data_IF_828678878153
#
_entry.id   IF_828678878153
#
_cell.length_a   1.000
_cell.length_b   1.000
_cell.length_c   1.000
_cell.angle_alpha   90.00
_cell.angle_beta   90.00
_cell.angle_gamma   90.00
#
_symmetry.space_group_name_H-M   'P 1'
#
loop_
_entity.id
_entity.type
_entity.pdbx_description
1 polymer ?
#
# COMPACT_ATOMS: atom_id res chain seq x y z
N UNK A 1 12.33 -14.73 -4.14
CA UNK A 1 13.27 -13.82 -3.48
C UNK A 1 12.26 -13.25 -2.31
N UNK A 2 12.29 -13.24 -1.28
CA UNK A 2 11.82 -12.38 -0.24
C UNK A 2 12.53 -10.64 -0.29
N UNK A 3 11.49 -9.98 0.01
CA UNK A 3 11.45 -8.59 -0.27
C UNK A 3 11.51 -8.42 1.73
N UNK A 4 12.27 -7.89 2.38
CA UNK A 4 12.26 -7.33 3.18
C UNK A 4 11.23 -6.28 3.96
N UNK A 5 11.21 -6.13 5.03
CA UNK A 5 9.95 -4.64 5.19
C UNK A 5 10.99 -3.10 4.34
N UNK A 6 12.14 -3.38 5.20
CA UNK A 6 12.73 -2.05 4.67
C UNK A 6 12.90 -1.79 3.20
N UNK A 7 13.18 -2.73 2.82
CA UNK A 7 13.21 -2.99 1.29
C UNK A 7 12.09 -2.28 0.45
N UNK A 8 10.63 -3.17 1.32
CA UNK A 8 9.48 -2.35 0.74
C UNK A 8 8.78 -1.09 0.93
N UNK A 9 9.73 -0.64 2.38
CA UNK A 9 9.18 0.64 2.28
C UNK A 9 9.93 1.58 1.40
N UNK A 10 11.26 1.53 0.97
CA UNK A 10 12.32 1.77 -0.13
C UNK A 10 10.99 2.37 -1.39
N UNK A 11 10.67 1.07 -1.66
CA UNK A 11 10.29 0.90 -3.29
C UNK A 11 8.86 1.55 -3.38
N UNK A 12 7.73 1.84 -1.85
CA UNK A 12 6.90 2.55 -1.86
C UNK A 12 7.21 3.81 -1.86
N UNK A 13 8.57 4.53 -0.91
CA UNK A 13 8.68 6.13 -0.89
C UNK A 13 9.15 6.55 -2.96
N UNK A 14 9.47 5.37 -3.12
CA UNK A 14 10.74 5.78 -4.57
C UNK A 14 8.84 6.10 -5.63
N UNK A 15 7.81 5.47 -5.64
CA UNK A 15 6.98 4.92 -6.68
C UNK A 15 5.79 5.89 -6.16
N UNK A 16 5.80 5.49 -5.27
CA UNK A 16 4.15 6.48 -4.66
C UNK A 16 4.61 7.99 -3.92
N UNK A 17 3.83 8.86 -4.49
CA UNK A 17 4.45 10.22 -4.17
C UNK A 17 3.21 10.99 -3.10
N UNK A 18 1.78 9.97 -3.28
CA UNK A 18 1.16 10.84 -2.09
C UNK A 18 1.48 10.01 -0.90
N UNK A 19 1.41 10.90 0.13
CA UNK A 19 1.90 10.51 1.35
C UNK A 19 0.62 9.46 2.01
N UNK A 20 -0.44 9.64 2.21
CA UNK A 20 -1.48 8.68 2.29
C UNK A 20 -1.49 7.26 1.59
N UNK A 21 -0.95 7.75 0.43
CA UNK A 21 -1.50 6.56 -0.58
C UNK A 21 -0.21 5.05 -0.19
N UNK A 22 0.83 5.99 0.89
CA UNK A 22 1.93 5.48 1.31
C UNK A 22 1.61 4.53 1.73
N UNK A 23 1.38 5.27 3.25
CA UNK A 23 0.66 4.75 4.57
C UNK A 23 0.15 3.46 4.10
N UNK A 24 -1.20 4.05 3.23
CA UNK A 24 -1.92 3.16 3.00
C UNK A 24 -1.32 1.53 2.54
N UNK A 25 -0.17 1.35 1.54
CA UNK A 25 0.64 0.28 1.40
C UNK A 25 1.13 -0.09 2.16
N UNK A 26 2.31 0.69 3.16
CA UNK A 26 2.92 -0.08 3.84
C UNK A 26 1.92 -0.44 5.38
N UNK A 27 0.28 0.05 5.50
CA UNK A 27 -0.21 -0.79 6.38
C UNK A 27 -0.91 -2.13 5.72
N UNK A 28 -1.01 -2.04 4.40
CA UNK A 28 -1.46 -3.27 3.90
C UNK A 28 -0.38 -4.22 3.27
N UNK A 29 0.84 -3.33 3.09
CA UNK A 29 1.90 -4.95 2.87
C UNK A 29 2.75 -5.47 3.79
N UNK A 30 2.93 -4.53 4.26
CA UNK A 30 4.05 -4.87 5.85
C UNK A 30 2.94 -5.21 7.34
N UNK A 31 1.90 -4.73 7.19
CA UNK A 31 1.62 -5.04 8.64
C UNK A 31 0.50 -5.97 8.50
N UNK A 32 -0.40 -6.14 6.68
CA UNK A 32 -1.07 -7.18 6.74
C UNK A 32 -2.47 -6.66 7.47
N UNK A 33 -2.88 -5.42 7.57
CA UNK A 33 -4.26 -5.14 7.64
C UNK A 33 -5.29 -5.80 6.47
N UNK A 34 -6.22 -5.93 6.89
CA UNK A 34 -7.37 -5.71 6.01
C UNK A 34 -7.84 -4.99 5.41
N UNK A 35 -9.03 -4.75 4.10
CA UNK A 35 -9.24 -3.91 3.11
C UNK A 35 -10.53 -2.94 4.70
N UNK A 36 -11.16 -3.54 5.12
CA UNK A 36 -11.74 -3.39 6.43
C UNK A 36 -11.60 -2.20 7.60
N UNK A 37 -10.41 -2.90 7.37
CA UNK A 37 -9.45 -1.79 8.49
C UNK A 37 -8.68 -0.73 7.76
N UNK A 38 -8.15 -0.65 7.33
CA UNK A 38 -7.79 0.12 5.87
C UNK A 38 -8.36 1.36 6.35
N UNK A 39 -9.81 0.57 5.53
CA UNK A 39 -11.06 1.77 5.58
C UNK A 39 -11.58 2.67 6.77
N UNK A 40 -11.42 2.05 7.89
CA UNK A 40 -11.55 2.77 9.33
C UNK A 40 -10.24 3.27 9.10
N UNK A 41 -8.97 3.61 9.33
CA UNK A 41 -7.67 3.91 9.72
C UNK A 41 -7.61 5.28 8.73
N UNK A 42 -8.53 5.07 7.54
CA UNK A 42 -7.98 6.50 6.54
C UNK A 42 -9.82 6.75 6.40
N UNK A 43 -10.52 6.92 7.08
CA UNK A 43 -11.53 7.64 6.67
C UNK A 43 -12.21 7.13 5.45
N UNK A 44 -12.26 5.89 5.25
CA UNK A 44 -12.30 5.51 3.78
C UNK A 44 -13.12 4.62 3.56
N UNK A 45 -14.13 4.65 2.28
CA UNK A 45 -14.95 3.25 1.59
C UNK A 45 -13.96 2.10 1.57
N UNK A 46 -14.50 0.57 1.68
CA UNK A 46 -13.88 -0.31 1.47
C UNK A 46 -13.47 -0.07 -0.16
N UNK A 47 -14.44 0.19 -0.85
CA UNK A 47 -13.92 0.26 -2.26
C UNK A 47 -13.19 0.95 -2.86
N UNK A 48 -12.90 2.22 -2.38
CA UNK A 48 -12.04 3.38 -2.17
C UNK A 48 -10.35 2.85 -2.12
N UNK A 49 -10.55 1.82 -0.94
CA UNK A 49 -9.32 1.37 -0.57
C UNK A 49 -9.08 0.62 -1.02
N UNK A 50 -9.61 -0.70 -1.86
CA UNK A 50 -9.10 -1.61 -3.17
C UNK A 50 -8.72 -1.47 -3.85
N UNK A 51 -9.54 -0.06 -4.21
CA UNK A 51 -9.16 0.72 -5.92
C UNK A 51 -7.86 1.21 -5.67
N UNK A 52 -7.26 1.85 -4.96
CA UNK A 52 -5.78 2.95 -4.23
C UNK A 52 -4.84 1.51 -4.42
N UNK A 53 -5.22 0.54 -3.22
CA UNK A 53 -4.19 -0.67 -3.24
C UNK A 53 -3.82 -1.29 -4.16
N UNK A 54 -4.76 -1.87 -5.11
CA UNK A 54 -4.66 -2.72 -6.83
C UNK A 54 -3.80 -1.83 -7.43
N UNK A 55 -4.18 -0.62 -7.94
CA UNK A 55 -3.97 0.37 -8.94
C UNK A 55 -2.26 0.39 -8.69
N UNK A 56 -2.06 0.79 -7.49
CA UNK A 56 -0.59 1.36 -6.56
C UNK A 56 0.35 -0.11 -6.94
N UNK A 57 -0.47 -1.41 -6.32
CA UNK A 57 0.46 -2.43 -6.02
C UNK A 57 1.02 -3.10 -7.27
N UNK A 58 -0.09 -2.94 -8.66
CA UNK A 58 0.05 -3.59 -9.89
C UNK A 58 1.51 -2.33 -10.81
N UNK A 59 1.57 -1.12 -10.47
CA UNK A 59 2.36 -0.06 -10.59
C UNK A 59 3.94 -0.70 -10.13
N UNK A 60 3.70 -1.25 -8.30
CA UNK A 60 5.14 -1.71 -7.89
C UNK A 60 5.32 -2.52 -8.40
N UNK A 61 4.58 -3.50 -8.43
CA UNK A 61 5.35 -4.70 -9.33
C UNK A 61 5.70 -5.01 -10.47
N UNK A 62 5.59 -3.93 -11.31
CA UNK A 62 6.23 -3.53 -12.45
C UNK A 62 7.16 -3.07 -13.05
N UNK A 63 7.86 -2.34 -11.24
CA UNK A 63 9.43 -1.84 -10.97
C UNK A 63 9.94 -3.23 -10.14
N UNK A 64 9.11 -4.14 -9.81
CA UNK A 64 9.99 -5.27 -9.21
C UNK A 64 11.00 -6.46 -10.43
#
# INVERSE_FOLDING_TARGET
>A
MEYTNSRIREIIAEYVHSERDRRILERRLIDGLTFERLAEEFDMSDRQVRRIVYKLQEQLFAHL
#
